data_IF_383701650291
#
_entry.id   IF_383701650291
#
_cell.length_a   1.000
_cell.length_b   1.000
_cell.length_c   1.000
_cell.angle_alpha   90.00
_cell.angle_beta   90.00
_cell.angle_gamma   90.00
#
_symmetry.space_group_name_H-M   'P 1'
#
loop_
_entity.id
_entity.type
_entity.pdbx_description
1 polymer ?
#
# COMPACT_ATOMS: atom_id res chain seq x y z
N UNK A 1 92.40 49.54 45.29
CA UNK A 1 92.45 49.81 43.86
C UNK A 1 91.57 48.55 43.44
N UNK A 2 90.07 48.34 43.33
CA UNK A 2 89.38 47.91 42.81
C UNK A 2 87.89 48.47 41.94
N UNK A 3 88.70 48.07 40.78
CA UNK A 3 87.06 48.34 40.01
C UNK A 3 85.99 47.81 39.96
N UNK A 4 84.91 48.60 40.07
CA UNK A 4 83.69 47.65 39.68
C UNK A 4 82.95 47.81 38.76
N UNK A 5 82.79 46.42 38.36
CA UNK A 5 81.66 46.51 36.79
C UNK A 5 80.70 46.60 36.93
N UNK A 6 79.62 47.38 36.63
CA UNK A 6 78.25 47.17 36.67
C UNK A 6 77.90 46.68 35.32
N UNK A 7 76.91 45.35 35.34
CA UNK A 7 76.43 44.61 34.13
C UNK A 7 74.92 45.07 34.09
N UNK A 8 74.53 45.37 32.91
CA UNK A 8 73.12 45.95 32.49
C UNK A 8 72.39 44.77 31.96
N UNK A 9 71.16 44.39 32.65
CA UNK A 9 70.23 43.51 32.42
C UNK A 9 69.57 43.78 31.80
N UNK A 10 69.63 43.20 30.31
CA UNK A 10 68.42 44.01 29.03
C UNK A 10 67.42 42.66 29.52
N UNK A 11 66.19 42.89 29.94
CA UNK A 11 64.79 42.38 30.03
C UNK A 11 64.58 42.42 28.52
N UNK A 12 63.89 40.95 27.38
CA UNK A 12 63.72 41.11 26.73
C UNK A 12 62.10 40.27 27.42
N UNK A 13 61.27 41.53 26.99
CA UNK A 13 59.77 40.85 27.18
C UNK A 13 59.57 40.01 25.58
N UNK A 14 59.21 38.84 25.72
CA UNK A 14 58.62 37.98 24.66
C UNK A 14 57.69 38.18 24.52
N UNK A 15 56.79 38.84 23.80
CA UNK A 15 55.00 38.74 23.52
C UNK A 15 54.50 37.61 22.71
N UNK A 16 54.76 36.19 23.66
CA UNK A 16 53.40 35.29 22.93
C UNK A 16 52.47 35.70 22.02
N UNK A 17 52.30 35.62 20.94
CA UNK A 17 51.15 35.42 20.23
C UNK A 17 50.18 34.84 20.16
N UNK A 18 49.02 34.47 20.79
CA UNK A 18 48.43 33.26 20.82
C UNK A 18 47.37 33.54 19.65
N UNK A 19 47.79 32.41 18.35
CA UNK A 19 46.83 32.43 17.60
C UNK A 19 45.90 31.65 17.82
N UNK A 20 44.83 32.55 17.72
CA UNK A 20 43.06 31.84 17.85
C UNK A 20 43.22 31.09 16.61
N UNK A 21 42.99 29.61 16.74
CA UNK A 21 42.44 28.96 15.47
C UNK A 21 40.79 28.98 15.63
N UNK A 22 40.40 29.20 14.46
CA UNK A 22 38.64 29.44 14.61
C UNK A 22 38.30 28.07 14.62
N UNK A 23 37.50 28.26 15.88
CA UNK A 23 37.01 26.60 15.95
C UNK A 23 35.72 26.09 14.44
N UNK A 24 36.44 25.10 14.15
CA UNK A 24 35.39 24.42 13.08
C UNK A 24 34.41 23.98 13.88
N UNK A 25 33.09 24.78 14.26
CA UNK A 25 31.63 24.75 14.33
C UNK A 25 31.39 23.15 13.03
N UNK A 26 31.52 22.47 13.57
CA UNK A 26 30.91 21.37 13.29
C UNK A 26 29.45 21.58 13.19
N UNK A 27 28.92 22.00 12.27
CA UNK A 27 26.96 22.01 12.33
C UNK A 27 26.77 20.88 12.55
N UNK A 28 26.03 20.19 13.79
CA UNK A 28 25.73 19.41 13.86
C UNK A 28 24.65 18.79 13.29
N UNK A 29 25.11 17.51 12.77
CA UNK A 29 23.09 16.89 11.10
C UNK A 29 22.36 17.31 11.82
N UNK A 30 21.39 18.24 11.76
CA UNK A 30 19.87 17.77 12.47
C UNK A 30 19.41 16.53 12.74
N UNK A 31 18.88 16.63 14.11
CA UNK A 31 18.29 15.18 14.93
C UNK A 31 17.68 14.87 13.61
N UNK A 32 17.63 13.63 13.40
CA UNK A 32 16.44 13.25 12.39
C UNK A 32 15.19 13.31 13.71
N UNK A 33 14.31 14.02 13.28
CA UNK A 33 12.81 14.66 13.44
C UNK A 33 12.07 12.86 13.94
N UNK A 34 11.44 12.73 15.38
CA UNK A 34 11.55 11.72 15.72
C UNK A 34 10.03 11.30 15.19
N UNK A 35 9.38 10.97 14.32
CA UNK A 35 8.18 10.83 13.41
C UNK A 35 7.35 9.83 14.47
N UNK A 36 5.89 10.24 14.26
CA UNK A 36 5.44 9.17 15.44
C UNK A 36 4.13 8.38 14.18
N UNK A 37 4.00 6.95 14.09
CA UNK A 37 2.79 6.39 13.36
C UNK A 37 2.24 6.06 14.06
N UNK A 38 1.27 6.10 14.79
CA UNK A 38 0.25 5.08 15.76
C UNK A 38 -1.17 5.49 15.02
N UNK A 39 -1.58 4.81 14.00
CA UNK A 39 -3.53 4.78 13.85
C UNK A 39 -4.24 4.19 15.36
N UNK A 40 -5.06 5.29 15.43
CA UNK A 40 -6.19 4.53 16.25
C UNK A 40 -7.73 4.49 16.04
N UNK A 41 -8.02 3.52 16.53
CA UNK A 41 -9.60 3.86 15.99
C UNK A 41 -10.34 5.04 16.71
N UNK A 42 -11.08 5.31 16.15
CA UNK A 42 -11.33 6.62 16.49
C UNK A 42 -12.85 7.61 15.75
N UNK A 43 -12.40 8.98 15.02
CA UNK A 43 -13.74 9.72 14.51
C UNK A 43 -14.17 8.99 13.13
N UNK A 44 -14.90 8.57 12.42
CA UNK A 44 -15.06 7.84 10.84
C UNK A 44 -15.18 9.54 10.44
N UNK A 45 -15.15 9.28 9.16
CA UNK A 45 -14.37 10.68 8.09
C UNK A 45 -15.22 10.02 7.19
N UNK A 46 -16.32 11.25 6.47
CA UNK A 46 -16.52 10.79 5.31
C UNK A 46 -16.54 11.23 4.21
N UNK A 47 -16.22 10.88 3.12
CA UNK A 47 -15.58 11.38 1.75
C UNK A 47 -16.67 11.12 0.56
N UNK A 48 -16.29 12.13 -0.04
CA UNK A 48 -17.08 11.48 -1.62
C UNK A 48 -15.71 11.75 -2.74
N UNK A 49 -16.14 10.27 -3.53
CA UNK A 49 -14.84 10.14 -4.69
C UNK A 49 -15.56 10.03 -5.42
N UNK A 50 -14.72 11.11 -6.81
CA UNK A 50 -15.46 11.24 -8.31
C UNK A 50 -14.93 10.62 -8.60
N UNK A 51 -15.33 9.18 -9.65
CA UNK A 51 -14.53 8.76 -10.83
C UNK A 51 -14.77 9.04 -11.78
N UNK A 52 -14.44 9.72 -12.97
CA UNK A 52 -14.84 9.95 -14.19
C UNK A 52 -14.39 9.34 -15.25
N UNK A 53 -14.32 8.95 -16.36
CA UNK A 53 -13.98 7.98 -17.52
C UNK A 53 -14.55 8.67 -18.47
N UNK A 54 -13.66 9.01 -19.23
CA UNK A 54 -14.30 9.22 -21.12
C UNK A 54 -13.46 8.87 -21.84
N UNK A 55 -13.94 8.63 -22.93
CA UNK A 55 -13.25 7.91 -23.97
C UNK A 55 -12.67 8.62 -25.09
N UNK A 56 -11.49 9.09 -25.48
CA UNK A 56 -11.08 9.67 -26.23
C UNK A 56 -11.13 9.27 -27.64
N UNK A 57 -11.13 7.90 -27.64
CA UNK A 57 -11.25 7.31 -29.54
C UNK A 57 -11.73 6.40 -29.19
N UNK A 58 -13.17 6.60 -29.47
CA UNK A 58 -14.47 5.90 -29.52
C UNK A 58 -14.35 5.20 -30.95
N UNK A 59 -14.11 3.87 -30.52
CA UNK A 59 -14.16 2.74 -31.43
C UNK A 59 -15.00 1.88 -31.70
N UNK A 60 -16.15 1.39 -32.39
CA UNK A 60 -17.22 0.50 -32.12
C UNK A 60 -18.24 0.50 -31.23
N UNK A 61 -18.75 -0.70 -30.62
CA UNK A 61 -19.16 -0.79 -29.29
C UNK A 61 -18.05 -0.93 -28.13
N UNK A 62 -18.29 -0.07 -27.02
CA UNK A 62 -16.83 -0.02 -25.91
C UNK A 62 -18.07 -0.67 -24.48
N UNK A 63 -17.52 -1.32 -23.82
CA UNK A 63 -17.66 -1.16 -22.68
C UNK A 63 -16.88 -0.48 -21.52
N UNK A 64 -17.44 -0.59 -20.44
CA UNK A 64 -16.30 -0.09 -18.99
C UNK A 64 -17.48 -0.42 -17.87
N UNK A 65 -16.20 -0.83 -16.77
CA UNK A 65 -16.32 -0.98 -15.59
C UNK A 65 -15.67 -0.09 -14.43
N UNK A 66 -16.44 0.39 -13.61
CA UNK A 66 -15.93 0.91 -13.06
C UNK A 66 -16.06 0.21 -11.34
N UNK A 67 -14.61 0.41 -10.50
CA UNK A 67 -15.35 -0.66 -9.48
C UNK A 67 -15.89 0.39 -8.60
N UNK A 68 -16.86 -0.13 -7.68
CA UNK A 68 -17.71 0.15 -6.79
C UNK A 68 -16.79 0.35 -4.98
N UNK A 69 -16.85 1.30 -4.10
CA UNK A 69 -16.37 0.59 -2.82
C UNK A 69 -17.73 -0.30 -2.25
N UNK A 70 -17.24 -1.96 -1.64
CA UNK A 70 -18.49 -2.36 -1.53
C UNK A 70 -18.15 -3.01 -0.06
N UNK A 71 -16.67 -2.54 0.84
CA UNK A 71 -16.34 -2.99 2.15
C UNK A 71 -17.27 -2.43 2.98
N UNK A 72 -17.47 -3.09 3.70
CA UNK A 72 -18.64 -2.52 5.45
C UNK A 72 -17.63 -3.56 6.30
N UNK A 73 -17.01 -2.69 7.35
CA UNK A 73 -16.70 -3.39 8.24
C UNK A 73 -16.41 -2.54 9.39
N UNK A 74 -15.07 -2.54 10.37
CA UNK A 74 -14.83 -2.09 11.46
C UNK A 74 -14.37 -0.43 11.34
N UNK A 75 -13.60 -0.52 9.94
CA UNK A 75 -12.95 0.65 9.46
C UNK A 75 -13.39 1.58 8.38
N UNK A 76 -14.43 0.80 7.62
CA UNK A 76 -15.41 1.20 6.37
C UNK A 76 -16.79 1.41 6.47
N UNK A 77 -17.41 2.44 5.60
CA UNK A 77 -18.47 2.21 5.36
C UNK A 77 -18.91 2.63 4.52
N UNK A 78 -19.32 1.51 3.16
CA UNK A 78 -19.56 2.20 1.93
C UNK A 78 -21.28 2.23 2.44
N UNK A 79 -21.42 3.87 1.76
CA UNK A 79 -23.04 4.77 1.88
C UNK A 79 -23.90 4.54 0.38
N UNK A 80 -23.43 5.47 -0.29
CA UNK A 80 -24.37 5.70 -1.49
C UNK A 80 -23.33 6.01 -2.47
N UNK A 81 -24.47 5.74 -3.82
CA UNK A 81 -23.52 5.49 -5.00
C UNK A 81 -24.34 6.06 -6.18
N UNK A 82 -23.85 7.31 -6.64
CA UNK A 82 -24.61 8.10 -7.79
C UNK A 82 -23.59 8.07 -9.05
N UNK A 83 -24.84 8.18 -10.07
CA UNK A 83 -23.88 7.93 -11.66
C UNK A 83 -24.75 8.67 -12.34
N UNK A 84 -24.03 8.99 -13.38
CA UNK A 84 -24.04 10.12 -14.65
C UNK A 84 -23.67 8.96 -16.13
N UNK A 85 -23.81 8.66 -17.15
CA UNK A 85 -23.49 8.63 -18.89
C UNK A 85 -24.02 8.55 -19.94
N UNK A 86 -23.80 8.85 -20.79
CA UNK A 86 -24.59 8.90 -22.41
C UNK A 86 -24.49 7.36 -22.52
N UNK A 87 -24.34 6.18 -21.87
CA UNK A 87 -24.38 4.76 -22.33
C UNK A 87 -25.65 4.53 -21.78
N UNK A 88 -25.77 2.59 -21.53
CA UNK A 88 -26.66 2.06 -20.89
C UNK A 88 -25.47 1.91 -19.53
N UNK A 89 -26.41 1.86 -18.43
CA UNK A 89 -26.09 1.84 -17.06
C UNK A 89 -26.11 0.59 -16.55
N UNK A 90 -25.85 0.02 -15.90
CA UNK A 90 -26.16 -1.44 -14.92
C UNK A 90 -25.30 -1.18 -13.92
N UNK A 91 -25.83 -1.68 -12.49
CA UNK A 91 -25.24 -1.95 -11.28
C UNK A 91 -24.90 -3.06 -11.03
N UNK A 92 -24.02 -4.00 -11.02
CA UNK A 92 -23.57 -5.58 -11.11
C UNK A 92 -22.30 -5.83 -10.18
N UNK A 93 -22.29 -7.07 -10.23
CA UNK A 93 -21.61 -7.47 -9.48
C UNK A 93 -20.42 -8.80 -9.93
N UNK A 94 -19.23 -9.05 -9.46
CA UNK A 94 -18.56 -10.22 -10.12
C UNK A 94 -19.24 -11.39 -9.13
N UNK A 95 -19.66 -12.29 -9.91
CA UNK A 95 -20.87 -13.74 -9.56
C UNK A 95 -20.25 -14.78 -8.91
N UNK A 96 -18.42 -14.19 -7.93
CA UNK A 96 -17.72 -15.15 -7.36
C UNK A 96 -17.91 -14.31 -6.53
N UNK A 97 -16.90 -13.35 -6.35
CA UNK A 97 -16.39 -12.74 -5.00
C UNK A 97 -17.15 -11.41 -4.73
N UNK A 98 -18.07 -10.76 -5.34
CA UNK A 98 -19.15 -9.82 -4.69
C UNK A 98 -18.61 -8.59 -5.20
N UNK A 99 -17.41 -8.51 -6.51
CA UNK A 99 -16.78 -6.96 -6.20
C UNK A 99 -18.00 -6.30 -7.23
N UNK A 100 -18.28 -4.81 -6.05
CA UNK A 100 -19.60 -4.53 -7.24
C UNK A 100 -18.89 -3.38 -8.05
N UNK A 101 -19.83 -3.13 -9.22
CA UNK A 101 -19.38 -2.18 -9.75
C UNK A 101 -20.38 -1.39 -10.75
N UNK A 102 -20.18 -0.17 -11.52
CA UNK A 102 -20.87 0.16 -12.52
C UNK A 102 -20.38 -0.29 -13.88
N UNK A 103 -21.38 -0.88 -14.86
CA UNK A 103 -20.93 -1.38 -16.01
C UNK A 103 -21.88 -0.48 -16.82
N UNK A 104 -21.10 -0.08 -17.99
CA UNK A 104 -21.44 0.81 -18.69
C UNK A 104 -21.09 0.35 -19.90
N UNK A 105 -22.49 0.67 -20.92
CA UNK A 105 -22.12 0.50 -22.59
C UNK A 105 -22.68 1.35 -23.50
N UNK A 106 -21.86 1.42 -24.41
CA UNK A 106 -21.56 2.41 -25.39
C UNK A 106 -22.17 1.86 -26.55
N UNK A 107 -22.98 2.61 -27.50
CA UNK A 107 -23.59 2.35 -28.65
C UNK A 107 -22.29 2.79 -29.68
N UNK A 108 -21.68 1.86 -30.95
CA UNK A 108 -21.03 2.05 -31.44
C UNK A 108 -20.82 3.23 -32.41
N UNK A 109 -21.68 4.08 -32.23
CA UNK A 109 -21.88 5.52 -32.42
C UNK A 109 -21.68 6.95 -31.76
N UNK A 110 -21.97 6.63 -30.37
CA UNK A 110 -21.49 7.17 -29.60
C UNK A 110 -20.09 7.73 -29.76
N UNK A 111 -20.28 9.47 -29.92
CA UNK A 111 -19.21 10.24 -30.47
C UNK A 111 -18.47 10.43 -28.97
N UNK A 112 -18.80 11.17 -28.05
CA UNK A 112 -17.83 11.28 -27.09
C UNK A 112 -18.32 10.50 -25.34
N UNK A 113 -18.56 8.70 -25.80
CA UNK A 113 -18.68 8.38 -24.32
C UNK A 113 -18.08 8.49 -22.98
N UNK A 114 -19.18 9.39 -22.11
CA UNK A 114 -18.19 9.10 -20.69
C UNK A 114 -19.14 8.54 -20.02
N UNK A 115 -18.56 8.26 -18.75
CA UNK A 115 -19.41 7.81 -17.49
C UNK A 115 -18.54 8.37 -15.93
N UNK A 116 -19.27 9.29 -15.42
CA UNK A 116 -19.67 9.90 -13.65
C UNK A 116 -19.71 9.14 -12.59
N UNK A 117 -19.05 8.21 -11.59
CA UNK A 117 -19.58 7.53 -10.55
C UNK A 117 -18.95 8.48 -9.44
N UNK A 118 -19.88 8.42 -8.44
CA UNK A 118 -19.72 9.31 -6.64
C UNK A 118 -20.01 8.33 -6.36
N UNK A 119 -18.95 8.01 -5.63
CA UNK A 119 -19.32 7.17 -4.18
C UNK A 119 -19.25 7.97 -2.88
N UNK A 120 -19.80 7.53 -1.97
CA UNK A 120 -20.21 8.29 -0.53
C UNK A 120 -19.55 7.36 0.68
N UNK A 121 -18.48 7.30 1.43
CA UNK A 121 -17.60 6.38 2.07
C UNK A 121 -17.39 7.26 3.83
N UNK A 122 -17.11 5.96 4.78
CA UNK A 122 -16.53 6.85 5.85
C UNK A 122 -15.87 5.85 6.03
N UNK A 123 -14.82 5.99 6.31
CA UNK A 123 -13.41 5.54 6.75
C UNK A 123 -12.97 5.95 8.15
N UNK A 124 -12.17 5.42 9.05
CA UNK A 124 -11.22 5.18 10.11
C UNK A 124 -10.23 4.67 10.18
N UNK A 125 -9.37 5.37 11.24
CA UNK A 125 -8.26 4.46 11.52
C UNK A 125 -8.66 3.39 12.13
N UNK A 126 -7.42 1.96 11.55
CA UNK A 126 -7.67 0.76 12.51
C UNK A 126 -6.54 0.69 13.16
N UNK A 127 -6.36 -0.34 14.40
CA UNK A 127 -5.40 -0.90 14.98
C UNK A 127 -6.41 -2.05 15.49
N UNK A 128 -5.40 -3.21 15.70
CA UNK A 128 -5.63 -4.49 16.53
C UNK A 128 -5.21 -4.10 17.74
N UNK A 129 -6.26 -4.61 19.15
CA UNK A 129 -5.80 -4.49 20.32
C UNK A 129 -5.13 -6.13 20.58
N UNK A 130 -4.28 -5.87 20.66
CA UNK A 130 -2.95 -7.53 20.90
C UNK A 130 -3.50 -8.03 22.33
N UNK A 131 -3.95 -7.16 23.00
CA UNK A 131 -4.44 -7.91 24.78
C UNK A 131 -5.38 -8.35 24.48
N UNK A 132 -6.35 -8.23 23.43
CA UNK A 132 -8.21 -8.68 23.91
C UNK A 132 -7.91 -9.65 22.58
N UNK A 133 -8.72 -11.07 22.49
CA UNK A 133 -9.26 -11.79 21.65
C UNK A 133 -10.31 -12.07 22.02
N UNK A 134 -11.40 -11.04 21.18
CA UNK A 134 -12.84 -10.79 21.58
C UNK A 134 -13.32 -10.94 20.19
N UNK A 135 -12.60 -11.21 19.09
CA UNK A 135 -13.14 -10.85 17.99
C UNK A 135 -14.13 -12.64 17.50
N UNK A 136 -15.70 -12.44 16.90
CA UNK A 136 -16.46 -13.07 16.54
C UNK A 136 -15.76 -14.05 15.75
N UNK A 137 -15.77 -15.36 15.59
CA UNK A 137 -15.43 -16.00 14.82
C UNK A 137 -16.35 -16.05 13.23
N UNK A 138 -15.26 -16.11 12.21
CA UNK A 138 -15.91 -15.80 10.96
C UNK A 138 -15.89 -16.90 10.18
N UNK A 139 -17.00 -17.15 9.18
CA UNK A 139 -17.29 -18.42 8.36
C UNK A 139 -16.82 -18.79 8.19
N UNK A 140 -17.00 -20.50 8.47
CA UNK A 140 -15.60 -21.20 7.59
C UNK A 140 -15.38 -21.38 6.44
N UNK A 141 -16.50 -21.01 5.60
CA UNK A 141 -16.76 -21.07 4.43
C UNK A 141 -15.86 -19.93 3.56
N UNK A 142 -15.72 -19.05 4.27
CA UNK A 142 -15.23 -17.29 3.91
C UNK A 142 -13.43 -17.79 4.49
N UNK A 143 -13.72 -18.67 5.25
CA UNK A 143 -11.51 -18.98 6.23
C UNK A 143 -11.34 -19.80 4.45
N UNK A 144 -11.90 -20.73 4.54
CA UNK A 144 -11.66 -22.10 3.68
C UNK A 144 -11.18 -21.34 2.53
N UNK A 145 -11.83 -20.24 1.92
CA UNK A 145 -12.20 -19.53 0.03
C UNK A 145 -10.62 -18.96 0.57
N UNK A 146 -10.32 -17.96 1.49
CA UNK A 146 -9.20 -17.36 1.58
C UNK A 146 -8.16 -17.76 1.96
N UNK A 147 -7.74 -19.44 1.91
CA UNK A 147 -6.47 -20.04 1.91
C UNK A 147 -6.65 -20.93 0.30
N UNK A 148 -7.22 -20.52 -0.33
CA UNK A 148 -7.13 -21.31 -1.95
C UNK A 148 -6.03 -20.62 -2.75
N UNK A 149 -5.30 -20.92 -3.62
CA UNK A 149 -4.30 -19.85 -4.74
C UNK A 149 -5.51 -19.56 -5.48
N UNK A 150 -5.15 -18.13 -6.16
CA UNK A 150 -5.39 -17.73 -7.14
C UNK A 150 -4.66 -17.48 -8.03
N UNK A 151 -5.08 -17.21 -9.78
CA UNK A 151 -4.27 -17.40 -10.94
C UNK A 151 -2.91 -16.88 -10.38
N UNK A 152 -2.84 -15.51 -9.77
CA UNK A 152 -1.58 -15.13 -9.55
C UNK A 152 -0.85 -15.16 -8.07
N UNK A 153 -1.84 -16.05 -7.55
CA UNK A 153 -1.06 -16.23 -5.92
C UNK A 153 -1.27 -17.39 -5.75
N UNK A 154 -0.95 -18.65 -6.49
CA UNK A 154 -0.26 -20.17 -6.00
C UNK A 154 -0.14 -20.10 -4.85
N UNK A 155 -0.27 -21.43 -4.13
CA UNK A 155 -0.22 -21.42 -2.15
C UNK A 155 0.96 -22.59 -2.45
N UNK A 156 1.60 -23.36 -3.42
CA UNK A 156 2.11 -24.44 -3.57
C UNK A 156 3.60 -23.99 -4.19
N UNK A 157 4.50 -25.55 -4.54
CA UNK A 157 5.41 -25.11 -5.43
C UNK A 157 6.64 -24.27 -4.74
N UNK A 158 7.62 -23.22 -4.98
CA UNK A 158 8.14 -22.01 -4.84
C UNK A 158 7.36 -21.38 -3.25
N UNK A 159 6.38 -20.97 -3.82
CA UNK A 159 5.35 -19.94 -2.87
C UNK A 159 5.48 -20.91 -1.52
N UNK A 160 5.41 -22.32 -1.34
CA UNK A 160 5.05 -22.97 -0.23
C UNK A 160 6.62 -23.44 0.75
N UNK A 161 7.30 -23.02 -0.13
CA UNK A 161 8.87 -23.51 0.25
C UNK A 161 9.28 -22.59 0.79
N UNK A 162 8.98 -21.07 0.09
CA UNK A 162 9.36 -19.73 0.61
C UNK A 162 8.56 -20.08 2.09
N UNK A 163 7.37 -20.24 1.93
CA UNK A 163 6.45 -19.61 3.14
C UNK A 163 7.06 -20.77 4.59
N UNK A 164 7.39 -21.92 4.40
CA UNK A 164 7.63 -22.69 5.10
C UNK A 164 9.28 -22.53 5.65
N UNK A 165 9.80 -21.84 5.03
CA UNK A 165 11.44 -21.71 5.06
C UNK A 165 11.36 -20.17 6.06
N UNK A 166 10.29 -19.14 5.68
CA UNK A 166 9.92 -17.96 6.57
C UNK A 166 9.48 -18.39 7.92
N UNK A 167 8.56 -19.33 7.80
CA UNK A 167 7.83 -19.60 8.82
C UNK A 167 8.27 -20.63 10.11
N UNK A 168 9.69 -20.80 9.70
CA UNK A 168 10.54 -22.07 10.65
C UNK A 168 10.33 -21.37 11.87
N UNK A 169 10.00 -22.54 12.74
CA UNK A 169 9.73 -22.15 14.46
C UNK A 169 8.49 -21.35 14.79
N UNK A 170 7.52 -21.41 14.15
CA UNK A 170 6.47 -20.67 14.21
C UNK A 170 5.22 -21.56 14.70
N UNK A 171 4.33 -21.11 15.78
CA UNK A 171 3.82 -22.57 16.51
C UNK A 171 2.17 -21.74 16.35
N UNK A 172 2.24 -20.33 16.01
CA UNK A 172 0.65 -19.78 15.88
C UNK A 172 0.45 -19.02 14.57
N UNK A 173 -0.76 -18.80 14.17
CA UNK A 173 -0.84 -18.04 13.06
C UNK A 173 -0.65 -16.85 13.36
N UNK A 174 -0.68 -15.99 14.07
CA UNK A 174 0.17 -14.85 14.41
C UNK A 174 1.60 -14.35 14.63
N UNK A 175 2.56 -16.01 15.13
CA UNK A 175 3.85 -15.52 14.63
C UNK A 175 4.02 -16.26 13.04
N UNK A 176 3.06 -16.97 12.28
CA UNK A 176 3.72 -17.03 11.08
C UNK A 176 3.50 -15.76 10.41
N UNK A 177 2.23 -14.79 10.53
CA UNK A 177 2.12 -13.52 9.94
C UNK A 177 3.13 -12.96 10.34
N UNK A 178 3.62 -12.54 11.80
CA UNK A 178 4.81 -11.90 12.05
C UNK A 178 5.98 -12.02 11.30
N UNK A 179 6.14 -13.53 11.27
CA UNK A 179 7.94 -13.61 10.09
C UNK A 179 7.49 -13.73 9.16
N UNK A 180 6.09 -13.54 8.66
CA UNK A 180 6.20 -13.68 6.87
C UNK A 180 6.04 -11.93 6.48
N UNK A 181 5.70 -11.04 7.74
CA UNK A 181 5.47 -9.72 7.25
C UNK A 181 6.95 -9.49 7.23
N UNK A 182 8.12 -9.66 8.29
CA UNK A 182 9.17 -9.38 8.52
C UNK A 182 9.94 -9.75 7.44
N UNK A 183 9.62 -10.88 6.86
CA UNK A 183 10.87 -11.70 5.77
C UNK A 183 10.16 -10.51 4.52
N UNK A 184 9.05 -10.44 4.41
CA UNK A 184 8.53 -9.38 3.12
C UNK A 184 9.30 -8.09 3.48
N UNK A 185 9.16 -7.22 4.54
CA UNK A 185 10.02 -6.11 4.79
C UNK A 185 11.65 -6.47 4.60
N UNK A 186 12.53 -7.28 5.24
CA UNK A 186 13.50 -8.01 4.71
C UNK A 186 14.20 -8.26 3.43
N UNK A 187 13.31 -8.47 2.51
CA UNK A 187 13.44 -9.29 1.10
C UNK A 187 13.15 -8.86 0.26
N UNK A 188 12.47 -7.71 0.19
CA UNK A 188 11.46 -7.20 -0.98
C UNK A 188 11.95 -5.64 -0.95
N UNK A 189 11.27 -5.14 -1.80
CA UNK A 189 11.94 -3.92 -2.37
C UNK A 189 10.85 -3.01 -3.01
N UNK A 190 10.40 -1.55 -2.55
CA UNK A 190 9.93 -0.68 -3.23
C UNK A 190 10.18 -0.61 -5.12
N UNK A 191 9.62 -1.17 -6.16
CA UNK A 191 10.35 -0.52 -7.42
C UNK A 191 9.58 0.32 -7.83
N UNK A 192 10.39 1.48 -8.09
CA UNK A 192 9.33 2.81 -8.89
C UNK A 192 8.90 2.59 -9.96
N UNK A 193 9.80 1.43 -11.12
CA UNK A 193 10.20 1.85 -12.37
C UNK A 193 8.42 0.87 -12.46
N UNK A 194 8.54 -0.02 -11.60
CA UNK A 194 6.86 -1.06 -11.98
C UNK A 194 5.91 -0.27 -12.42
N UNK A 195 5.14 -1.06 -13.46
CA UNK A 195 3.95 -0.01 -14.03
C UNK A 195 2.43 -0.05 -12.70
N UNK A 196 1.89 0.68 -12.97
CA UNK A 196 0.83 0.81 -11.75
C UNK A 196 0.72 0.36 -10.95
N UNK A 197 0.36 -0.33 -10.15
CA UNK A 197 0.53 -1.00 -8.95
C UNK A 197 1.00 -2.43 -8.64
N UNK A 198 1.83 -2.73 -9.88
CA UNK A 198 2.20 -4.07 -10.59
C UNK A 198 1.07 -5.33 -10.77
N UNK A 199 1.67 -6.31 -10.75
CA UNK A 199 0.85 -7.48 -11.16
C UNK A 199 0.27 -8.43 -10.32
N UNK A 200 1.11 -8.84 -9.21
CA UNK A 200 1.08 -9.57 -8.30
C UNK A 200 1.29 -11.25 -8.75
N UNK A 201 2.17 -11.30 -9.82
CA UNK A 201 2.70 -12.25 -10.01
C UNK A 201 3.38 -12.89 -9.02
N UNK A 202 3.22 -13.37 -7.77
CA UNK A 202 4.10 -13.95 -7.11
C UNK A 202 5.50 -14.92 -7.18
N UNK A 203 4.82 -15.69 -7.96
CA UNK A 203 5.69 -16.99 -8.76
C UNK A 203 6.95 -16.76 -9.21
N UNK A 204 6.37 -15.87 -10.37
CA UNK A 204 7.61 -14.99 -11.32
C UNK A 204 8.51 -14.64 -10.16
N UNK A 205 7.72 -13.67 -9.33
CA UNK A 205 8.88 -12.79 -8.05
C UNK A 205 9.97 -13.75 -7.76
N UNK A 206 9.48 -14.87 -7.14
CA UNK A 206 10.24 -15.74 -6.47
C UNK A 206 11.52 -16.49 -7.26
N UNK A 207 10.58 -16.86 -8.63
CA UNK A 207 11.48 -17.84 -9.42
C UNK A 207 12.82 -17.09 -9.83
N UNK A 208 12.22 -16.09 -10.35
CA UNK A 208 13.41 -14.54 -10.87
C UNK A 208 14.40 -14.03 -9.72
N UNK A 209 14.09 -14.91 -8.60
CA UNK A 209 14.75 -13.92 -7.44
C UNK A 209 14.50 -12.24 -7.53
N UNK A 210 13.69 -11.52 -8.07
CA UNK A 210 13.20 -9.87 -8.58
C UNK A 210 12.08 -9.92 -7.74
N UNK A 211 12.73 -9.60 -6.28
CA UNK A 211 11.65 -9.36 -5.38
C UNK A 211 11.61 -7.77 -5.38
N UNK A 212 11.64 -6.87 -6.17
CA UNK A 212 11.23 -5.54 -6.53
C UNK A 212 9.76 -5.24 -6.57
N UNK A 213 9.01 -4.73 -6.55
CA UNK A 213 7.41 -4.48 -6.54
C UNK A 213 6.78 -3.34 -6.36
N UNK A 214 5.73 -2.95 -6.18
CA UNK A 214 4.90 -2.51 -5.72
C UNK A 214 4.01 -3.10 -4.51
N UNK A 215 2.58 -2.13 -4.22
CA UNK A 215 1.98 -2.68 -3.61
C UNK A 215 0.92 -4.34 -3.85
N UNK A 216 0.82 -3.91 -5.06
CA UNK A 216 -0.38 -5.48 -5.79
C UNK A 216 1.19 -6.65 -5.59
N UNK A 217 2.19 -6.58 -5.98
CA UNK A 217 3.03 -7.17 -5.82
C UNK A 217 3.12 -7.78 -4.42
N UNK A 218 3.99 -6.85 -3.55
CA UNK A 218 4.48 -7.03 -1.94
C UNK A 218 3.37 -7.37 -1.54
N UNK A 219 2.30 -7.47 -1.51
CA UNK A 219 0.82 -7.38 -0.65
C UNK A 219 0.70 -9.04 -0.99
N UNK A 220 0.65 -8.86 -2.51
CA UNK A 220 -0.19 -10.37 -3.23
C UNK A 220 0.91 -11.38 -2.46
N UNK A 221 2.42 -11.37 -2.27
CA UNK A 221 3.25 -12.11 -1.83
C UNK A 221 3.00 -12.38 -0.47
N UNK A 222 3.11 -11.67 0.35
CA UNK A 222 2.37 -11.72 1.64
C UNK A 222 1.20 -12.45 2.06
N UNK A 223 0.38 -12.25 1.45
CA UNK A 223 -0.91 -12.56 1.43
C UNK A 223 -0.55 -14.20 1.01
N UNK A 224 -0.01 -14.81 -0.23
CA UNK A 224 0.14 -16.18 -0.97
C UNK A 224 0.89 -16.80 -0.03
N UNK A 225 2.45 -16.12 0.59
CA UNK A 225 2.86 -16.93 1.83
C UNK A 225 1.99 -17.27 2.92
N UNK A 226 1.35 -16.62 3.29
CA UNK A 226 0.55 -16.93 4.61
C UNK A 226 -0.98 -18.07 4.20
N UNK A 227 -1.42 -18.16 2.95
CA UNK A 227 -2.42 -18.92 2.51
C UNK A 227 -1.12 -20.57 2.38
N UNK A 228 -0.22 -20.61 1.68
CA UNK A 228 0.26 -21.48 1.75
C UNK A 228 0.78 -21.89 2.90
N UNK A 229 0.84 -21.52 4.23
CA UNK A 229 1.33 -22.17 5.61
C UNK A 229 -0.05 -22.38 6.57
N UNK A 230 -1.24 -21.90 5.54
CA UNK A 230 -2.51 -22.30 6.26
C UNK A 230 -3.37 -21.36 6.98
N UNK A 231 -2.36 -20.17 6.82
CA UNK A 231 -3.21 -18.57 7.14
C UNK A 231 -4.12 -17.84 6.45
N UNK A 232 -5.25 -17.93 6.68
CA UNK A 232 -6.43 -17.05 5.76
C UNK A 232 -5.90 -15.59 5.85
N UNK A 233 -5.71 -14.90 4.21
CA UNK A 233 -5.53 -13.74 4.18
C UNK A 233 -5.61 -13.19 2.84
N UNK A 234 -6.03 -12.24 2.60
CA UNK A 234 -6.64 -11.39 1.16
C UNK A 234 -6.39 -10.09 1.14
N UNK A 235 -5.89 -10.12 0.08
CA UNK A 235 -5.62 -8.12 -0.54
C UNK A 235 -7.10 -7.52 -0.47
N UNK A 236 -6.87 -6.32 -0.12
CA UNK A 236 -7.54 -5.02 0.09
C UNK A 236 -7.71 -3.92 -1.23
N UNK A 237 -8.13 -4.09 -2.39
CA UNK A 237 -7.81 -3.05 -3.24
C UNK A 237 -8.42 -1.93 -3.04
N UNK A 238 -8.18 -0.38 -3.27
CA UNK A 238 -8.10 0.06 -3.19
C UNK A 238 -7.25 1.77 -3.58
N UNK A 239 -7.80 2.96 -2.89
CA UNK A 239 -7.50 4.22 -3.45
C UNK A 239 -6.93 5.31 -1.96
N UNK A 240 -5.89 5.89 -1.97
CA UNK A 240 -5.69 6.86 -0.67
C UNK A 240 -6.42 8.03 -1.74
N UNK A 241 -7.06 8.95 -0.41
CA UNK A 241 -8.36 9.87 -0.07
C UNK A 241 -7.14 11.29 0.01
N UNK A 242 -6.33 11.46 1.08
CA UNK A 242 -6.29 12.30 1.41
C UNK A 242 -4.40 12.41 2.17
N UNK A 243 -3.93 13.11 2.35
CA UNK A 243 -3.01 13.56 2.88
C UNK A 243 -2.65 12.71 4.62
N UNK A 244 -2.01 11.78 4.65
CA UNK A 244 -1.23 11.38 5.82
C UNK A 244 -1.67 12.16 6.97
N UNK A 245 -1.95 12.25 8.25
CA UNK A 245 -2.40 13.09 9.39
C UNK A 245 -0.79 12.68 10.09
N UNK A 246 -0.21 11.75 9.70
CA UNK A 246 1.26 11.76 10.28
C UNK A 246 2.43 12.03 10.10
N UNK A 247 2.46 12.88 8.56
CA UNK A 247 3.17 13.57 7.89
C UNK A 247 4.16 12.88 7.09
N UNK A 248 3.44 11.22 6.41
CA UNK A 248 4.01 10.67 6.15
C UNK A 248 3.91 11.42 4.49
N UNK A 249 4.82 11.49 3.78
CA UNK A 249 4.30 12.46 2.22
C UNK A 249 3.85 10.64 1.39
N UNK A 250 4.59 9.37 1.57
CA UNK A 250 4.54 8.58 0.87
C UNK A 250 3.27 7.55 1.36
N UNK A 251 2.54 7.35 2.55
CA UNK A 251 1.66 7.09 2.63
C UNK A 251 0.22 8.37 2.43
N UNK A 252 0.54 9.39 1.58
CA UNK A 252 -0.71 10.65 1.43
C UNK A 252 -1.57 10.31 0.44
N UNK A 253 -2.61 10.81 0.22
CA UNK A 253 -3.02 10.74 -0.81
C UNK A 253 -3.02 12.36 -1.46
N UNK A 254 -3.23 12.56 -2.27
CA UNK A 254 -4.17 14.14 -3.10
C UNK A 254 -5.10 14.41 -3.40
N UNK A 255 -6.40 15.25 -2.57
CA UNK A 255 -7.40 15.29 -3.08
C UNK A 255 -7.49 16.01 -3.72
N UNK A 256 -6.85 16.71 -4.47
CA UNK A 256 -6.99 17.20 -5.93
C UNK A 256 -6.98 16.41 -6.61
N UNK A 257 -6.13 15.67 -6.93
CA UNK A 257 -5.82 14.67 -8.09
C UNK A 257 -5.14 13.79 -7.47
N UNK A 258 -6.74 12.17 -7.23
CA UNK A 258 -6.56 11.01 -7.16
C UNK A 258 -5.67 9.94 -8.12
N UNK A 259 -5.15 10.58 -9.18
CA UNK A 259 -4.02 10.20 -10.60
C UNK A 259 -2.89 8.98 -9.93
N UNK A 260 -3.14 7.96 -9.91
CA UNK A 260 -1.58 7.32 -9.59
C UNK A 260 -2.10 6.90 -7.67
N UNK A 261 -3.08 7.27 -7.26
CA UNK A 261 -3.41 6.98 -5.92
C UNK A 261 -3.73 5.55 -5.17
N UNK A 262 -4.08 4.65 -6.57
CA UNK A 262 -4.31 3.42 -6.19
C UNK A 262 -3.75 2.59 -5.21
N UNK A 263 -4.01 1.75 -4.63
CA UNK A 263 -3.47 1.24 -3.06
C UNK A 263 -3.62 0.14 -2.79
N UNK A 264 -2.99 -1.22 -2.99
CA UNK A 264 -3.58 -2.73 -2.21
C UNK A 264 -2.86 -2.50 -0.79
N UNK A 265 -3.54 -3.14 0.16
CA UNK A 265 -3.64 -3.35 1.43
C UNK A 265 -3.62 -5.36 1.76
N UNK A 266 -3.13 -5.37 2.86
CA UNK A 266 -3.73 -6.58 2.74
C UNK A 266 -4.31 -7.27 4.54
N UNK A 267 -4.85 -8.45 4.51
CA UNK A 267 -5.82 -8.73 5.71
C UNK A 267 -5.47 -10.05 5.99
N UNK A 268 -4.97 -10.46 7.30
CA UNK A 268 -5.01 -12.00 7.69
C UNK A 268 -5.74 -11.92 8.51
N UNK A 269 -6.48 -13.26 8.65
CA UNK A 269 -7.01 -13.49 9.90
C UNK A 269 -6.53 -14.48 10.73
N UNK A 270 -7.02 -14.09 11.93
CA UNK A 270 -6.10 -14.55 13.58
C UNK A 270 -7.31 -14.57 14.59
N UNK A 271 -7.43 -16.23 14.98
CA UNK A 271 -8.28 -16.19 15.85
C UNK A 271 -8.18 -15.70 16.57
N UNK A 272 -9.22 -15.14 17.24
CA UNK A 272 -10.01 -14.25 18.38
C UNK A 272 -9.21 -12.83 17.85
N UNK A 273 -8.59 -12.72 17.09
CA UNK A 273 -8.85 -10.96 16.25
C UNK A 273 -9.21 -10.36 14.69
N UNK A 274 -10.13 -11.91 14.46
CA UNK A 274 -10.85 -11.41 13.52
C UNK A 274 -9.91 -11.41 12.07
N UNK A 275 -10.22 -10.51 10.82
CA UNK A 275 -9.46 -9.96 9.90
C UNK A 275 -8.28 -8.92 10.98
N UNK A 276 -6.98 -8.61 10.17
CA UNK A 276 -6.19 -7.99 10.86
C UNK A 276 -5.57 -7.14 9.99
N UNK A 277 -5.18 -6.33 10.02
CA UNK A 277 -4.65 -5.12 8.67
C UNK A 277 -3.30 -5.73 8.84
N UNK A 278 -2.79 -5.49 7.54
CA UNK A 278 -1.22 -6.06 7.68
C UNK A 278 -0.92 -4.79 6.02
N UNK A 279 0.76 -4.24 5.80
CA UNK A 279 1.20 -3.57 4.83
C UNK A 279 2.59 -3.47 4.77
N UNK A 280 2.91 -4.35 4.62
CA UNK A 280 4.39 -4.65 4.32
C UNK A 280 4.92 -3.77 3.24
N UNK A 281 3.65 -3.49 1.89
CA UNK A 281 4.25 -2.99 1.13
C UNK A 281 4.76 -0.89 1.07
N UNK A 282 3.69 -1.02 1.96
CA UNK A 282 3.58 0.58 2.64
C UNK A 282 5.15 0.74 3.19
N UNK A 283 5.90 -0.03 4.28
CA UNK A 283 7.17 0.23 4.91
C UNK A 283 7.85 0.13 3.81
N UNK A 284 7.79 -0.74 2.97
CA UNK A 284 8.92 -0.70 1.51
C UNK A 284 9.18 0.51 0.77
N UNK A 285 7.74 1.02 0.89
CA UNK A 285 7.32 2.02 0.08
C UNK A 285 8.24 3.43 0.78
N UNK A 286 8.12 3.64 2.21
CA UNK A 286 8.58 4.29 3.29
C UNK A 286 10.21 4.12 2.72
N UNK A 287 10.89 3.40 3.03
CA UNK A 287 12.09 2.64 3.41
C UNK A 287 12.40 3.29 2.43
N UNK A 288 12.29 2.87 0.71
CA UNK A 288 12.44 3.39 -0.74
C UNK A 288 12.16 4.55 -0.68
N UNK A 289 11.54 5.93 -0.40
CA UNK A 289 11.12 6.66 -1.25
C UNK A 289 10.56 8.08 -0.20
N UNK A 290 10.53 7.91 1.16
CA UNK A 290 10.14 8.92 1.72
C UNK A 290 11.26 10.11 2.51
N UNK A 291 12.56 9.53 2.01
CA UNK A 291 13.65 10.34 2.26
C UNK A 291 14.38 10.42 0.66
N UNK A 292 15.70 11.08 0.62
CA UNK A 292 16.02 11.16 -0.51
C UNK A 292 17.03 9.84 -0.92
N UNK A 293 17.40 9.23 0.07
CA UNK A 293 18.36 8.27 0.84
C UNK A 293 17.38 6.98 0.59
N UNK A 294 18.10 5.44 0.30
CA UNK A 294 16.97 4.56 0.65
C UNK A 294 17.48 3.83 2.28
N UNK A 295 16.64 4.19 2.73
CA UNK A 295 16.66 3.55 4.49
C UNK A 295 16.23 1.95 4.07
N UNK A 296 17.33 1.32 4.55
CA UNK A 296 17.59 -0.29 4.36
C UNK A 296 17.79 -1.09 5.54
N UNK A 297 17.45 -0.04 6.43
CA UNK A 297 17.18 -0.42 8.00
C UNK A 297 15.71 0.38 8.64
N UNK A 298 14.97 -1.00 8.93
CA UNK A 298 14.18 -1.24 9.71
C UNK A 298 13.32 -0.05 11.36
N UNK A 299 15.09 -0.09 11.81
CA UNK A 299 14.97 0.58 12.78
C UNK A 299 15.29 1.80 13.12
N UNK A 300 15.34 2.57 11.91
CA UNK A 300 15.19 3.71 10.89
C UNK A 300 14.19 4.92 12.01
N UNK A 301 14.43 5.62 12.98
CA UNK A 301 13.28 6.46 13.45
C UNK A 301 12.17 6.76 12.10
N UNK A 302 12.28 7.04 10.99
CA UNK A 302 11.45 6.90 10.42
C UNK A 302 10.70 6.04 9.40
N UNK A 303 11.32 5.23 9.51
CA UNK A 303 10.58 3.69 9.44
C UNK A 303 9.83 2.55 10.85
N UNK A 304 10.52 2.71 11.48
CA UNK A 304 10.50 1.94 12.87
C UNK A 304 9.01 2.50 13.52
N UNK A 305 8.39 3.04 13.59
CA UNK A 305 6.54 3.09 14.13
C UNK A 305 6.15 2.93 12.70
N UNK A 306 6.06 3.37 11.46
CA UNK A 306 5.71 2.64 10.28
C UNK A 306 5.31 0.67 10.35
N UNK A 307 6.78 0.62 10.08
CA UNK A 307 7.04 -0.63 10.56
C UNK A 307 6.26 -1.57 11.39
N UNK A 308 6.49 -0.98 12.66
CA UNK A 308 5.76 -1.91 14.07
C UNK A 308 3.77 -1.55 13.35
N UNK A 309 3.37 0.16 13.35
CA UNK A 309 2.06 -0.12 13.47
C UNK A 309 1.05 -0.62 12.05
N UNK A 310 1.88 -0.89 10.49
CA UNK A 310 1.51 -1.87 9.72
C UNK A 310 0.99 -3.31 10.04
N UNK A 311 1.76 -3.88 10.86
CA UNK A 311 1.43 -4.99 11.76
C UNK A 311 0.06 -4.83 12.33
N UNK A 312 -0.81 -4.75 12.02
CA UNK A 312 -2.14 -4.72 12.80
C UNK A 312 -3.05 -3.56 12.76
N UNK A 313 -2.53 -2.58 11.61
CA UNK A 313 -3.03 -0.97 11.61
C UNK A 313 -3.21 -0.86 10.47
N UNK A 314 -3.82 0.52 10.01
CA UNK A 314 -3.58 1.58 9.16
C UNK A 314 -4.24 2.66 9.45
N UNK A 315 -3.90 3.66 8.21
CA UNK A 315 -4.35 4.97 8.58
C UNK A 315 -5.68 5.18 7.73
N UNK A 316 -7.03 5.76 8.01
CA UNK A 316 -8.28 5.80 7.47
C UNK A 316 -8.07 7.00 6.66
N UNK A 317 -7.14 7.38 6.26
CA UNK A 317 -6.87 8.37 4.69
C UNK A 317 -6.98 7.52 3.35
N UNK A 318 -7.39 6.38 3.39
CA UNK A 318 -7.69 5.35 2.23
C UNK A 318 -9.28 4.73 2.33
N UNK A 319 -9.67 4.20 0.79
CA UNK A 319 -11.31 3.39 0.80
C UNK A 319 -10.29 1.90 0.24
N UNK A 320 -11.22 1.18 0.83
CA UNK A 320 -11.55 -0.10 0.03
C UNK A 320 -12.50 -0.13 -1.38
N UNK A 321 -12.42 -0.54 -2.33
CA UNK A 321 -12.97 -1.15 -3.54
C UNK A 321 -13.52 -2.21 -2.83
N UNK A 322 -12.62 -3.31 -2.84
CA UNK A 322 -13.07 -4.66 -2.45
C UNK A 322 -12.04 -5.67 -2.44
N UNK A 323 -12.24 -6.99 -1.88
CA UNK A 323 -10.61 -8.37 -1.61
C UNK A 323 -10.95 -9.07 -2.56
N UNK A 324 -11.71 -8.92 -4.19
CA UNK A 324 -12.05 -9.90 -4.83
C UNK A 324 -10.45 -10.46 -5.73
N UNK A 325 -10.19 -11.10 -5.92
CA UNK A 325 -8.92 -11.75 -7.05
C UNK A 325 -9.47 -11.91 -8.24
N UNK A 326 -8.96 -12.59 -9.35
CA UNK A 326 -9.87 -13.10 -10.50
C UNK A 326 -11.05 -12.73 -10.93
N UNK A 327 -11.16 -11.44 -10.83
CA UNK A 327 -12.47 -10.96 -11.05
C UNK A 327 -12.90 -10.88 -12.40
N UNK A 328 -14.09 -11.36 -12.44
CA UNK A 328 -14.77 -11.81 -13.98
C UNK A 328 -15.83 -10.49 -14.33
N UNK A 329 -15.43 -9.83 -15.32
CA UNK A 329 -16.02 -8.33 -15.34
C UNK A 329 -17.08 -8.83 -16.38
N UNK A 330 -18.52 -8.89 -16.00
CA UNK A 330 -19.92 -9.22 -17.16
C UNK A 330 -19.92 -8.42 -18.43
N UNK A 331 -20.17 -9.40 -19.71
CA UNK A 331 -20.20 -9.35 -20.60
C UNK A 331 -19.13 -8.70 -21.41
N UNK A 332 -17.57 -9.09 -20.77
CA UNK A 332 -16.32 -8.93 -21.33
C UNK A 332 -16.05 -9.96 -21.97
N UNK A 333 -15.35 -9.59 -23.04
CA UNK A 333 -14.50 -10.66 -24.06
C UNK A 333 -13.20 -10.96 -23.52
N UNK A 334 -12.72 -10.27 -22.49
CA UNK A 334 -11.21 -10.88 -22.22
C UNK A 334 -11.11 -11.60 -21.12
N UNK A 335 -9.88 -12.15 -20.57
CA UNK A 335 -9.72 -12.42 -19.26
C UNK A 335 -10.07 -12.48 -17.73
N UNK A 336 -10.39 -12.65 -17.06
CA UNK A 336 -10.40 -12.47 -15.94
C UNK A 336 -9.82 -11.16 -15.26
N UNK A 337 -9.58 -9.86 -14.64
CA UNK A 337 -8.65 -9.08 -13.96
C UNK A 337 -8.45 -9.84 -13.19
N UNK A 338 -6.76 -9.53 -12.74
CA UNK A 338 -6.39 -10.54 -11.25
C UNK A 338 -6.83 -9.41 -10.11
N UNK A 339 -7.19 -8.10 -10.29
CA UNK A 339 -8.05 -7.32 -9.21
C UNK A 339 -8.47 -6.01 -9.68
N UNK A 340 -9.49 -5.66 -8.71
CA UNK A 340 -10.49 -4.54 -9.47
C UNK A 340 -10.14 -3.53 -8.47
N UNK A 341 -9.39 -2.32 -9.00
CA UNK A 341 -9.62 -1.25 -8.27
C UNK A 341 -8.96 0.24 -9.46
N UNK A 342 -8.80 -0.27 -10.32
CA UNK A 342 -8.65 0.53 -12.05
C UNK A 342 -10.28 0.64 -12.51
N UNK A 343 -10.70 1.61 -13.34
CA UNK A 343 -11.48 1.47 -14.23
C UNK A 343 -11.01 0.56 -15.29
N UNK A 344 -11.80 -0.13 -15.79
CA UNK A 344 -11.61 -1.13 -16.56
C UNK A 344 -12.23 -0.46 -18.39
N UNK A 345 -11.40 -0.53 -19.56
CA UNK A 345 -12.26 -0.55 -20.31
C UNK A 345 -12.09 -1.47 -21.98
N UNK A 346 -13.41 -1.70 -22.02
CA UNK A 346 -13.00 -2.88 -23.97
C UNK A 346 -13.75 -2.31 -24.73
N UNK A 347 -13.36 -2.78 -26.60
CA UNK A 347 -13.94 -2.67 -27.32
C UNK A 347 -13.50 -3.85 -27.89
N UNK A 348 -13.90 -4.14 -29.32
CA UNK A 348 -13.77 -5.43 -30.04
C UNK A 348 -11.91 -5.63 -30.22
N UNK A 349 -11.27 -4.64 -30.59
CA UNK A 349 -9.82 -4.64 -30.85
C UNK A 349 -9.28 -5.29 -28.99
N UNK A 350 -9.47 -5.78 -28.14
CA UNK A 350 -9.35 -5.47 -26.46
C UNK A 350 -9.76 -5.08 -25.66
N UNK A 351 -8.74 -4.88 -24.65
CA UNK A 351 -8.66 -3.92 -23.32
C UNK A 351 -8.08 -2.89 -23.95
N UNK A 352 -8.34 -1.42 -22.99
CA UNK A 352 -7.55 -0.58 -23.09
C UNK A 352 -6.85 -0.25 -21.64
N UNK A 353 -5.85 0.62 -21.75
CA UNK A 353 -4.61 0.81 -20.85
C UNK A 353 -5.01 1.00 -19.53
N UNK A 354 -5.46 0.73 -18.58
CA UNK A 354 -6.19 1.44 -17.29
C UNK A 354 -4.90 1.83 -16.04
N UNK A 355 -3.72 1.63 -16.53
CA UNK A 355 -2.48 1.99 -16.12
C UNK A 355 -2.08 3.65 -16.34
N UNK A 356 -2.07 3.38 -17.55
CA UNK A 356 -1.78 5.03 -18.48
C UNK A 356 -2.84 5.36 -19.68
N UNK A 357 -3.80 6.02 -18.67
CA UNK A 357 -5.13 6.45 -19.66
C UNK A 357 -4.16 7.58 -20.40
N UNK A 358 -5.07 8.17 -20.95
CA UNK A 358 -4.77 9.68 -22.11
C UNK A 358 -5.47 10.42 -20.49
N UNK A 359 -4.39 11.70 -20.68
CA UNK A 359 -5.21 12.67 -19.66
C UNK A 359 -5.61 14.46 -20.32
#
# INVERSE_FOLDING_TARGET
MTTVRRTFLKNTAAAAAAAALPSLNFAQAPTPVQRTFAPQSGAWRTFEVTTRVDIVKPEGLIRVWLPIPSVNSDYQRSLENSFTSNGTTQLTQDGQHGAKMLYVEFAANEARPFAVLTSRVQTQNRAADWSQKTAASEDADTLRYFTQPSAFIPTDGIVRKTALAATQGARTDVEKAQKIYDWIVANTYREPKVRGCGEGDIQTMLETANLGGKCADLNALFVGLCRAVGVPARDVYGIRLVPSAFGYKELSGNPASLKGAQHCRSEVYLKGYGWVAMDPADVAKVMRLETADWIKNTTNPVVAPVNKALFGGWEGNWMAYNTASDVVLPKSSGEKVHFFMYPVAENAAGRFDSYAPDD
#
